data_IF_829125526157
#
_entry.id   IF_829125526157
#
_cell.length_a   1.000
_cell.length_b   1.000
_cell.length_c   1.000
_cell.angle_alpha   90.00
_cell.angle_beta   90.00
_cell.angle_gamma   90.00
#
_symmetry.space_group_name_H-M   'P 1'
#
loop_
_entity.id
_entity.type
_entity.pdbx_description
1 polymer ?
#
# COMPACT_ATOMS: atom_id res chain seq x y z
N UNK A 1 4.39 -6.95 52.74
CA UNK A 1 3.56 -8.72 51.84
C UNK A 1 2.66 -7.38 51.36
N UNK A 2 1.62 -6.67 51.70
CA UNK A 2 0.72 -5.56 50.85
C UNK A 2 1.30 -5.17 50.04
N UNK A 3 2.42 -4.28 50.32
CA UNK A 3 2.67 -3.07 49.79
C UNK A 3 3.70 -3.33 48.59
N UNK A 4 4.05 -4.56 48.48
CA UNK A 4 5.04 -5.19 47.52
C UNK A 4 4.15 -5.82 46.41
N UNK A 5 2.82 -6.41 46.30
CA UNK A 5 2.02 -7.06 45.57
C UNK A 5 1.19 -5.18 44.91
N UNK A 6 1.36 -4.26 45.67
CA UNK A 6 0.72 -3.25 44.61
C UNK A 6 1.62 -2.56 43.71
N UNK A 7 2.97 -2.65 44.41
CA UNK A 7 4.05 -2.10 43.47
C UNK A 7 4.16 -3.09 42.40
N UNK A 8 4.20 -4.69 42.49
CA UNK A 8 4.56 -5.23 41.21
C UNK A 8 3.42 -5.39 40.33
N UNK A 9 2.15 -5.22 40.85
CA UNK A 9 0.64 -4.71 40.11
C UNK A 9 1.08 -3.34 39.09
N UNK A 10 1.13 -2.13 39.72
CA UNK A 10 1.74 -0.92 39.30
C UNK A 10 2.57 -0.86 38.02
N UNK A 11 3.80 -1.57 38.60
CA UNK A 11 4.79 -2.04 38.24
C UNK A 11 4.34 -2.79 36.10
N UNK A 12 3.85 -3.81 36.70
CA UNK A 12 3.10 -4.76 35.33
C UNK A 12 2.34 -3.78 34.22
N UNK A 13 1.42 -3.02 34.66
CA UNK A 13 0.41 -2.55 34.48
C UNK A 13 1.29 -1.16 33.50
N UNK A 14 1.68 -0.59 34.24
CA UNK A 14 2.73 0.38 33.40
C UNK A 14 3.65 -0.14 32.12
N UNK A 15 4.26 -1.18 32.66
CA UNK A 15 4.90 -1.68 31.31
C UNK A 15 4.07 -2.31 30.29
N UNK A 16 2.95 -3.09 30.36
CA UNK A 16 1.72 -3.47 29.81
C UNK A 16 1.34 -2.24 28.95
N UNK A 17 1.10 -0.66 29.90
CA UNK A 17 0.53 0.20 29.12
C UNK A 17 1.59 0.91 27.63
N UNK A 18 2.99 1.04 28.64
CA UNK A 18 4.09 1.10 27.48
C UNK A 18 4.06 0.25 26.47
N UNK A 19 4.00 -1.19 26.38
CA UNK A 19 4.12 -1.78 25.58
C UNK A 19 2.93 -1.71 23.97
N UNK A 20 1.68 -1.49 24.81
CA UNK A 20 0.57 -1.50 24.12
C UNK A 20 1.01 -0.06 23.25
N UNK A 21 1.35 1.41 24.13
CA UNK A 21 1.67 2.38 23.46
C UNK A 21 2.67 2.69 22.24
N UNK A 22 3.65 1.96 22.72
CA UNK A 22 4.98 1.63 21.05
C UNK A 22 4.28 0.82 20.19
N UNK A 23 3.60 -0.43 20.66
CA UNK A 23 2.77 -1.38 19.54
C UNK A 23 1.57 -0.31 18.80
N UNK A 24 1.55 0.87 19.57
CA UNK A 24 0.23 1.81 18.35
C UNK A 24 0.89 2.50 17.84
N UNK A 25 1.78 2.94 17.82
CA UNK A 25 2.69 4.18 17.55
C UNK A 25 3.56 3.12 16.49
N UNK A 26 4.21 2.25 16.30
CA UNK A 26 4.69 1.35 15.44
C UNK A 26 3.86 1.02 14.25
N UNK A 27 2.40 1.02 14.77
CA UNK A 27 1.39 0.65 13.83
C UNK A 27 1.58 1.69 12.38
N UNK A 28 0.46 2.67 13.59
CA UNK A 28 0.41 3.78 12.95
C UNK A 28 1.76 4.74 12.35
N UNK A 29 3.05 4.32 12.59
CA UNK A 29 3.50 4.55 11.78
C UNK A 29 4.12 3.72 10.51
N UNK A 30 3.78 2.26 10.53
CA UNK A 30 3.87 1.18 9.44
C UNK A 30 2.52 1.71 8.26
N UNK A 31 1.57 1.94 8.58
CA UNK A 31 0.43 3.06 7.85
C UNK A 31 0.78 4.03 7.29
N UNK A 32 1.80 4.82 7.79
CA UNK A 32 1.89 6.31 7.27
C UNK A 32 2.91 5.26 6.14
N UNK A 33 4.01 4.47 5.84
CA UNK A 33 4.33 4.04 4.98
C UNK A 33 3.98 3.65 4.01
N UNK A 34 3.18 2.98 3.93
CA UNK A 34 2.06 1.92 3.54
C UNK A 34 0.79 2.78 2.47
N UNK A 35 0.84 4.11 3.10
CA UNK A 35 -0.21 4.92 2.28
C UNK A 35 0.72 5.36 1.63
N UNK A 36 2.46 6.08 1.41
CA UNK A 36 3.48 6.52 0.95
C UNK A 36 3.67 5.72 0.04
N UNK A 37 4.09 4.44 -0.07
CA UNK A 37 4.10 3.31 -0.95
C UNK A 37 3.03 3.20 -1.89
N UNK A 38 1.88 3.05 -1.14
CA UNK A 38 0.77 3.32 -2.45
C UNK A 38 0.42 4.20 -3.26
N UNK A 39 0.98 5.43 -2.51
CA UNK A 39 0.90 6.72 -3.65
C UNK A 39 1.94 6.73 -5.27
N UNK A 40 3.04 6.32 -4.44
CA UNK A 40 4.27 5.91 -5.60
C UNK A 40 3.74 5.27 -6.24
N UNK A 41 3.29 3.64 -5.78
CA UNK A 41 2.52 2.83 -6.99
C UNK A 41 1.75 3.54 -7.68
N UNK A 42 0.57 3.74 -7.37
CA UNK A 42 -0.21 4.28 -8.17
C UNK A 42 0.48 5.49 -9.12
N UNK A 43 1.12 6.22 -9.35
CA UNK A 43 1.94 7.18 -9.79
C UNK A 43 2.46 6.58 -11.13
N UNK A 44 3.83 5.24 -10.66
CA UNK A 44 4.44 4.63 -11.18
C UNK A 44 3.33 3.83 -12.54
N UNK A 45 2.34 3.63 -12.20
CA UNK A 45 1.03 2.99 -12.97
C UNK A 45 0.30 3.13 -13.95
N UNK A 46 0.81 4.41 -13.63
CA UNK A 46 -0.20 5.83 -14.44
C UNK A 46 1.03 5.96 -15.20
N UNK A 47 1.92 6.01 -14.89
CA UNK A 47 3.46 6.45 -15.81
C UNK A 47 3.62 5.17 -17.22
N UNK A 48 3.61 3.91 -16.46
CA UNK A 48 3.37 2.97 -17.44
C UNK A 48 2.39 2.51 -18.26
N UNK A 49 1.50 3.01 -17.96
CA UNK A 49 -0.16 3.57 -18.81
C UNK A 49 0.23 4.04 -20.08
N UNK A 50 1.06 5.59 -19.66
CA UNK A 50 0.65 6.60 -20.62
C UNK A 50 1.55 6.18 -21.45
N UNK A 51 2.98 5.18 -21.59
CA UNK A 51 3.97 5.20 -22.14
C UNK A 51 3.09 4.13 -22.74
N UNK A 52 2.74 2.65 -22.57
CA UNK A 52 1.67 1.97 -23.51
C UNK A 52 1.06 2.27 -24.12
N UNK A 53 0.11 3.27 -24.12
CA UNK A 53 -0.75 3.78 -25.00
C UNK A 53 0.37 4.72 -25.86
N UNK A 54 0.62 5.38 -25.85
CA UNK A 54 1.78 5.94 -26.86
C UNK A 54 2.37 5.17 -27.69
N UNK A 55 2.95 4.16 -27.10
CA UNK A 55 3.14 3.03 -27.83
C UNK A 55 2.41 2.24 -28.70
N UNK A 56 1.28 1.98 -28.33
CA UNK A 56 0.49 1.21 -29.50
C UNK A 56 -0.07 2.43 -30.39
N UNK A 57 -0.08 3.29 -29.92
CA UNK A 57 -0.10 4.39 -31.42
C UNK A 57 0.61 4.90 -32.21
N UNK A 58 1.73 4.03 -31.83
CA UNK A 58 3.04 4.23 -33.11
C UNK A 58 2.94 3.11 -33.86
N UNK A 59 3.23 3.13 -34.83
CA UNK A 59 2.77 2.09 -36.00
C UNK A 59 4.02 1.61 -36.46
N UNK A 60 5.06 1.93 -36.15
CA UNK A 60 6.32 1.20 -36.41
C UNK A 60 6.44 -0.35 -36.14
N UNK A 61 6.80 -1.00 -36.59
CA UNK A 61 6.87 -3.09 -36.41
C UNK A 61 7.92 -3.06 -34.72
N UNK A 62 8.49 -2.45 -34.57
CA UNK A 62 9.40 -2.69 -33.22
C UNK A 62 8.01 -2.07 -32.23
N UNK A 63 7.33 -1.02 -32.21
CA UNK A 63 6.14 -0.71 -31.67
C UNK A 63 5.04 -1.72 -31.84
N UNK A 64 4.88 -2.30 -32.38
CA UNK A 64 4.31 -3.04 -32.86
C UNK A 64 4.18 -4.71 -32.04
N UNK A 65 5.29 -5.10 -31.78
CA UNK A 65 5.84 -5.83 -31.10
C UNK A 65 5.71 -5.98 -29.40
N UNK A 66 6.17 -4.46 -29.20
CA UNK A 66 5.82 -3.86 -27.74
C UNK A 66 4.20 -3.80 -27.62
N UNK A 67 3.32 -3.60 -28.33
CA UNK A 67 2.05 -2.99 -28.48
C UNK A 67 1.48 -4.84 -27.87
N UNK A 68 1.79 -5.91 -28.29
CA UNK A 68 1.45 -6.99 -27.96
C UNK A 68 1.60 -7.32 -26.71
N UNK A 69 3.09 -6.85 -26.21
CA UNK A 69 3.42 -7.27 -24.62
C UNK A 69 2.57 -6.13 -23.35
N UNK A 70 2.27 -4.89 -24.46
CA UNK A 70 1.30 -3.88 -24.09
C UNK A 70 -0.21 -4.71 -23.78
N UNK A 71 -1.09 -5.52 -24.09
CA UNK A 71 -2.26 -5.93 -24.42
C UNK A 71 -1.90 -6.85 -23.06
N UNK A 72 -0.94 -7.82 -22.95
CA UNK A 72 -0.60 -8.51 -22.05
C UNK A 72 -0.60 -7.82 -21.13
N UNK A 73 -0.38 -6.18 -20.52
CA UNK A 73 0.09 -5.34 -19.57
C UNK A 73 -1.39 -5.06 -19.79
N UNK A 74 -2.25 -4.72 -20.47
CA UNK A 74 -3.75 -4.22 -19.78
C UNK A 74 -4.81 -5.15 -19.01
N UNK A 75 -4.17 -6.55 -19.09
CA UNK A 75 -5.23 -7.21 -18.25
C UNK A 75 -4.71 -7.09 -16.54
N UNK A 76 -3.18 -7.07 -16.45
CA UNK A 76 -2.83 -6.44 -15.10
C UNK A 76 -3.73 -5.42 -14.77
N UNK A 77 -3.57 -4.48 -15.89
CA UNK A 77 -3.63 -2.88 -15.46
C UNK A 77 -5.32 -2.59 -14.96
N UNK A 78 -6.39 -3.28 -15.66
CA UNK A 78 -7.35 -3.08 -15.34
C UNK A 78 -7.59 -3.61 -14.05
N UNK A 79 -7.31 -5.08 -13.96
CA UNK A 79 -7.19 -6.08 -12.31
C UNK A 79 -6.27 -4.70 -10.90
N UNK A 80 -5.18 -3.90 -11.02
CA UNK A 80 -4.97 -3.50 -10.71
C UNK A 80 -5.81 -1.76 -10.61
N UNK A 81 -6.61 -1.63 -11.35
CA UNK A 81 -7.43 -0.38 -11.26
C UNK A 81 -8.85 -0.62 -11.04
N UNK A 82 -9.08 -2.23 -10.77
CA UNK A 82 -10.37 -2.28 -9.82
C UNK A 82 -9.56 -2.44 -8.43
N UNK A 83 -8.83 -3.25 -8.36
CA UNK A 83 -8.26 -3.30 -7.02
C UNK A 83 -8.41 -1.76 -6.19
N UNK A 84 -7.09 -1.37 -7.01
CA UNK A 84 -6.98 0.24 -5.64
C UNK A 84 -9.01 0.82 -5.72
N UNK A 85 -9.76 0.84 -7.30
CA UNK A 85 -10.79 1.50 -6.62
C UNK A 85 -11.75 0.54 -5.68
N UNK A 86 -11.45 -0.96 -5.62
CA UNK A 86 -12.41 -1.52 -4.40
C UNK A 86 -11.55 -1.07 -3.14
N UNK A 87 -10.05 -1.20 -2.68
CA UNK A 87 -9.91 -0.60 -1.25
C UNK A 87 -10.38 0.56 -0.88
N UNK A 88 -10.55 1.82 -2.42
CA UNK A 88 -10.81 3.06 -1.72
C UNK A 88 -12.06 3.40 -1.58
N UNK A 89 -13.16 2.00 -1.90
CA UNK A 89 -14.56 2.20 -1.66
C UNK A 89 -14.33 1.56 -0.22
N UNK A 90 -13.80 0.62 -0.38
CA UNK A 90 -13.66 -0.09 1.50
C UNK A 90 -13.00 1.00 2.96
N UNK A 91 -12.38 1.98 2.01
CA UNK A 91 -12.34 2.93 3.15
C UNK A 91 -13.02 4.11 3.41
N UNK A 92 -13.93 4.07 2.22
CA UNK A 92 -14.99 5.31 2.50
C UNK A 92 -16.70 4.36 2.93
N UNK A 93 -16.28 3.41 2.55
CA UNK A 93 -17.65 2.83 3.97
C UNK A 93 -17.23 2.18 5.56
#
# INVERSE_FOLDING_TARGET
MLTTITTTTATTTATTVASATTASATTAASLGHAAAFGAIGVVILIALLIAKELLSASENEKAQLLGRFTSIAINPLMVAFVLIVAIKVLDVL
#
